data_IF_458335435673
#
_entry.id   IF_458335435673
#
_cell.length_a   1.000
_cell.length_b   1.000
_cell.length_c   1.000
_cell.angle_alpha   90.00
_cell.angle_beta   90.00
_cell.angle_gamma   90.00
#
_symmetry.space_group_name_H-M   'P 1'
#
loop_
_entity.id
_entity.type
_entity.pdbx_description
1 polymer ?
#
# COMPACT_ATOMS: atom_id res chain seq x y z
N UNK A 1 -1.43 -2.50 9.44
CA UNK A 1 -0.65 -3.45 10.03
C UNK A 1 -0.13 -3.26 11.82
N UNK A 2 0.00 -4.27 12.42
CA UNK A 2 0.45 -4.14 14.00
C UNK A 2 1.06 -2.55 14.24
N UNK A 3 2.13 -2.54 13.70
CA UNK A 3 3.23 -1.23 13.58
C UNK A 3 2.71 0.15 13.81
N UNK A 4 1.70 -0.10 12.53
CA UNK A 4 0.48 1.29 12.19
C UNK A 4 0.22 1.65 13.72
N UNK A 5 -0.52 0.47 14.14
CA UNK A 5 -1.24 1.07 15.35
C UNK A 5 0.13 1.77 17.04
N UNK A 6 1.14 1.56 16.15
CA UNK A 6 1.98 2.28 17.46
C UNK A 6 2.44 3.60 16.81
N UNK A 7 2.89 3.41 15.43
CA UNK A 7 4.16 4.78 15.21
C UNK A 7 2.91 5.38 14.45
N UNK A 8 1.48 4.78 14.16
CA UNK A 8 0.67 6.04 13.64
C UNK A 8 -0.63 5.99 14.39
N UNK A 9 -0.62 6.04 15.84
CA UNK A 9 -2.02 5.88 16.31
C UNK A 9 -3.20 6.25 16.13
N UNK A 10 -4.06 5.40 16.13
CA UNK A 10 -5.38 5.93 15.81
C UNK A 10 -5.85 6.84 17.20
N UNK A 11 -6.27 8.44 16.83
CA UNK A 11 -5.99 9.43 18.29
C UNK A 11 -7.70 9.35 18.54
N UNK A 12 -8.26 8.28 19.04
CA UNK A 12 -9.72 8.33 19.21
C UNK A 12 -9.57 9.37 20.77
N UNK A 13 -10.82 10.11 20.82
CA UNK A 13 -10.75 10.70 21.95
C UNK A 13 -11.10 12.21 22.25
N UNK A 14 -10.05 13.01 20.87
CA UNK A 14 -11.03 14.22 20.99
C UNK A 14 -12.49 14.16 20.71
N UNK A 15 -13.24 14.77 21.16
CA UNK A 15 -14.92 15.20 20.97
C UNK A 15 -14.70 15.46 19.19
N UNK A 16 -15.04 14.94 18.67
CA UNK A 16 -15.53 15.40 16.87
C UNK A 16 -14.17 14.46 15.90
N UNK A 17 -13.28 14.02 16.60
CA UNK A 17 -12.17 13.15 15.54
C UNK A 17 -13.14 12.28 15.08
N UNK A 18 -13.42 12.66 13.29
CA UNK A 18 -13.67 11.54 12.52
C UNK A 18 -12.69 11.42 11.47
N UNK A 19 -12.30 10.20 10.87
CA UNK A 19 -10.92 10.41 10.10
C UNK A 19 -11.36 11.78 9.03
N UNK A 20 -12.88 11.86 9.00
CA UNK A 20 -12.90 13.02 7.94
C UNK A 20 -12.65 14.17 8.07
N UNK A 21 -11.98 14.96 9.59
CA UNK A 21 -11.87 16.17 9.84
C UNK A 21 -10.50 16.00 9.97
N UNK A 22 -9.79 15.59 9.91
CA UNK A 22 -8.18 15.42 9.17
C UNK A 22 -7.23 15.49 10.87
N UNK A 23 -8.40 15.04 11.67
CA UNK A 23 -7.60 15.24 13.47
C UNK A 23 -6.16 14.42 13.40
N UNK A 24 -6.07 13.90 12.76
CA UNK A 24 -4.51 12.58 13.25
C UNK A 24 -3.87 12.98 11.18
N UNK A 25 -3.64 13.83 10.86
CA UNK A 25 -3.08 14.32 9.06
C UNK A 25 -1.94 15.22 9.52
N UNK A 26 -0.55 15.38 8.89
CA UNK A 26 0.25 16.41 9.20
C UNK A 26 -0.12 17.90 8.38
N UNK A 27 0.39 18.66 8.05
CA UNK A 27 0.54 19.95 7.30
C UNK A 27 0.26 19.46 5.74
N UNK A 28 1.27 18.13 5.34
CA UNK A 28 1.06 17.84 4.02
C UNK A 28 -0.22 16.23 3.72
N UNK A 29 -1.19 16.57 4.45
CA UNK A 29 -2.23 15.63 4.46
C UNK A 29 -1.58 14.18 4.52
N UNK A 30 -0.72 13.78 5.25
CA UNK A 30 -0.22 12.08 5.23
C UNK A 30 -0.45 12.02 7.19
N UNK A 31 -0.60 10.44 7.52
CA UNK A 31 -0.71 10.21 8.85
C UNK A 31 -0.04 10.97 9.41
N UNK A 32 -0.43 11.49 10.65
CA UNK A 32 0.85 11.66 11.83
C UNK A 32 1.55 10.34 12.53
N UNK A 33 2.65 10.67 12.60
CA UNK A 33 3.42 9.39 12.74
C UNK A 33 3.89 8.47 11.47
N UNK A 34 3.89 8.85 10.10
CA UNK A 34 4.39 7.99 8.83
C UNK A 34 5.67 7.89 8.93
N UNK A 35 6.60 8.49 9.73
CA UNK A 35 8.21 8.48 9.66
C UNK A 35 8.59 7.03 10.32
N UNK A 36 7.70 7.52 11.33
CA UNK A 36 7.95 6.14 12.50
C UNK A 36 7.71 4.61 12.04
N UNK A 37 6.58 5.03 11.13
CA UNK A 37 6.08 3.51 10.54
C UNK A 37 7.11 3.17 9.29
N UNK A 38 7.57 4.45 8.50
CA UNK A 38 8.88 3.97 7.53
C UNK A 38 9.86 3.57 8.19
N UNK A 39 10.65 4.14 9.66
CA UNK A 39 11.70 3.95 10.47
C UNK A 39 11.21 2.44 10.79
N UNK A 40 10.73 2.15 11.33
CA UNK A 40 10.00 0.66 11.61
C UNK A 40 10.17 -0.24 10.20
N UNK A 41 9.24 0.06 9.41
CA UNK A 41 9.40 -0.94 8.09
C UNK A 41 11.25 -1.82 7.43
N UNK A 42 11.90 0.21 7.52
CA UNK A 42 13.26 0.11 7.25
C UNK A 42 13.72 -1.01 8.20
N UNK A 43 14.15 -0.16 9.19
CA UNK A 43 15.16 -0.59 10.20
C UNK A 43 14.92 -1.74 11.03
N UNK A 44 13.20 -2.21 11.89
CA UNK A 44 12.89 -2.85 12.51
C UNK A 44 12.39 -4.48 11.74
N UNK A 45 12.08 -4.18 10.60
CA UNK A 45 11.96 -5.54 9.63
C UNK A 45 12.92 -5.88 8.30
N UNK A 46 12.68 -5.06 7.71
CA UNK A 46 13.47 -5.40 6.20
C UNK A 46 15.11 -5.10 5.80
N UNK A 47 15.71 -4.40 7.04
CA UNK A 47 17.15 -4.19 6.84
C UNK A 47 17.45 -5.26 7.76
N UNK A 48 16.88 -5.99 9.27
CA UNK A 48 17.21 -6.58 9.59
C UNK A 48 16.94 -8.19 8.99
N UNK A 49 16.00 -8.62 7.93
CA UNK A 49 16.22 -9.40 7.12
C UNK A 49 17.20 -9.17 5.90
N UNK A 50 18.07 -7.90 5.92
CA UNK A 50 18.90 -8.41 4.79
C UNK A 50 18.61 -7.46 3.62
N UNK A 51 17.24 -6.70 3.59
CA UNK A 51 16.76 -6.41 2.21
C UNK A 51 16.88 -4.89 2.17
N UNK A 52 17.68 -4.12 0.92
CA UNK A 52 17.21 -2.39 0.87
C UNK A 52 16.08 -2.15 0.81
N UNK A 53 16.20 -0.79 0.53
CA UNK A 53 15.31 0.23 0.31
C UNK A 53 14.72 -0.40 -1.09
N UNK A 54 15.36 -0.38 -2.41
CA UNK A 54 14.97 -1.29 -3.47
C UNK A 54 14.36 -2.47 -3.33
N UNK A 55 15.01 -3.09 -2.82
CA UNK A 55 14.14 -4.45 -2.82
C UNK A 55 13.16 -4.62 -1.71
N UNK A 56 12.80 -3.81 -0.96
CA UNK A 56 11.56 -3.51 -0.13
C UNK A 56 10.37 -2.71 -1.28
N UNK A 57 10.53 -2.22 -1.37
CA UNK A 57 9.56 -1.25 -2.75
C UNK A 57 9.59 -2.16 -4.13
N UNK A 58 10.52 -3.00 -4.15
CA UNK A 58 10.16 -4.13 -5.66
C UNK A 58 8.83 -5.03 -4.79
N UNK A 59 9.36 -5.65 -3.25
CA UNK A 59 8.53 -6.78 -3.00
C UNK A 59 7.37 -6.14 -3.00
N UNK A 60 7.29 -5.10 -1.86
CA UNK A 60 5.45 -4.51 -1.80
C UNK A 60 5.18 -3.79 -3.08
N UNK A 61 5.64 -3.60 -4.07
CA UNK A 61 4.50 -2.91 -5.55
C UNK A 61 4.27 -4.64 -6.35
N UNK A 62 5.34 -5.45 -6.27
CA UNK A 62 5.74 -6.69 -7.03
C UNK A 62 4.11 -7.60 -6.34
N UNK A 63 4.00 -7.34 -4.99
CA UNK A 63 3.38 -8.62 -4.32
C UNK A 63 2.21 -7.97 -4.04
N UNK A 64 2.12 -6.72 -3.97
CA UNK A 64 0.55 -6.26 -3.90
C UNK A 64 0.00 -5.77 -5.37
N UNK A 65 0.48 -6.33 -6.49
CA UNK A 65 -0.19 -6.01 -7.76
C UNK A 65 -1.18 -7.67 -7.80
N UNK A 66 -1.31 -8.56 -6.91
CA UNK A 66 -2.37 -9.44 -6.51
C UNK A 66 -3.02 -9.39 -5.16
N UNK A 67 -4.19 -9.61 -5.75
CA UNK A 67 -5.19 -10.21 -4.48
C UNK A 67 -5.79 -8.69 -4.02
N UNK A 68 -5.83 -9.29 -2.57
CA UNK A 68 -6.90 -8.26 -1.75
C UNK A 68 -6.61 -8.20 -0.55
N UNK A 69 -7.12 -7.16 0.42
CA UNK A 69 -7.69 -7.07 1.40
C UNK A 69 -9.31 -7.26 1.74
N UNK A 70 -9.15 -8.01 2.85
CA UNK A 70 -10.34 -9.22 3.52
C UNK A 70 -10.73 -8.72 5.08
N UNK A 71 -11.76 -7.74 5.21
CA UNK A 71 -11.75 -7.74 6.56
C UNK A 71 -12.13 -8.57 7.81
N UNK A 72 -12.48 -9.85 7.29
CA UNK A 72 -12.22 -10.77 8.41
C UNK A 72 -10.81 -11.08 8.55
N UNK A 73 -10.22 -11.36 7.38
CA UNK A 73 -8.79 -11.66 7.96
C UNK A 73 -7.64 -10.82 8.08
N UNK A 74 -7.66 -9.37 7.65
CA UNK A 74 -6.66 -8.31 8.02
C UNK A 74 -7.49 -6.88 8.55
N UNK A 75 -9.08 -7.08 8.63
CA UNK A 75 -9.51 -5.91 9.55
C UNK A 75 -9.76 -4.93 7.98
N UNK A 76 -9.01 -4.91 6.91
CA UNK A 76 -8.77 -4.03 5.82
C UNK A 76 -10.02 -4.73 4.14
N UNK A 77 -10.26 -3.78 3.52
CA UNK A 77 -10.85 -4.25 2.07
C UNK A 77 -11.04 -3.52 1.09
N UNK A 78 -10.55 -4.92 0.38
CA UNK A 78 -10.37 -3.99 -1.15
C UNK A 78 -9.12 -4.51 -1.88
N UNK A 79 -8.99 -4.48 -3.26
CA UNK A 79 -7.66 -4.65 -3.86
C UNK A 79 -6.85 -3.30 -4.23
N UNK A 80 -5.70 -3.53 -4.34
CA UNK A 80 -4.60 -2.65 -4.42
C UNK A 80 -4.98 -1.82 -5.93
N UNK A 81 -4.86 -3.09 -6.75
CA UNK A 81 -4.87 -2.85 -8.59
C UNK A 81 -6.63 -3.29 -9.28
N UNK A 82 -6.81 -2.77 -10.26
CA UNK A 82 -8.29 -3.26 -10.74
C UNK A 82 -7.73 -4.94 -11.23
N UNK A 83 -8.58 -5.81 -11.25
CA UNK A 83 -8.73 -7.48 -11.02
C UNK A 83 -9.57 -7.50 -12.14
N UNK A 84 -10.12 -6.84 -12.85
CA UNK A 84 -11.55 -6.68 -14.09
C UNK A 84 -10.82 -7.59 -15.07
N UNK A 85 -9.52 -7.36 -15.49
CA UNK A 85 -9.28 -7.95 -16.33
C UNK A 85 -8.12 -9.42 -16.01
N UNK A 86 -8.36 -9.50 -14.58
CA UNK A 86 -7.39 -11.04 -14.12
C UNK A 86 -6.39 -10.49 -13.69
N UNK A 87 -5.72 -11.23 -12.53
CA UNK A 87 -4.49 -11.29 -11.85
C UNK A 87 -3.35 -11.36 -13.01
N UNK A 88 -2.70 -10.28 -13.41
CA UNK A 88 -1.74 -10.60 -13.98
C UNK A 88 -0.95 -9.44 -13.30
N UNK A 89 0.31 -9.63 -13.54
CA UNK A 89 1.31 -8.74 -12.95
C UNK A 89 1.79 -7.49 -13.72
N UNK A 90 2.17 -6.01 -13.06
CA UNK A 90 1.69 -4.99 -13.74
C UNK A 90 2.71 -4.09 -12.49
N UNK A 91 2.78 -2.76 -13.80
CA UNK A 91 3.31 -1.49 -12.58
C UNK A 91 2.43 -1.13 -11.92
N UNK A 92 0.51 -1.50 -12.45
CA UNK A 92 -0.15 -0.44 -11.56
C UNK A 92 0.13 0.02 -10.03
N UNK A 93 -0.28 -0.89 -9.14
CA UNK A 93 0.17 -0.54 -8.16
C UNK A 93 1.28 0.37 -7.54
N UNK A 94 2.30 0.89 -8.75
CA UNK A 94 3.48 1.82 -8.25
C UNK A 94 2.15 2.94 -8.70
N UNK A 95 2.14 2.81 -10.18
CA UNK A 95 1.28 3.84 -11.22
C UNK A 95 0.35 4.97 -10.47
N UNK A 96 -0.37 3.83 -10.03
CA UNK A 96 -1.54 4.28 -9.40
C UNK A 96 -1.91 5.19 -7.94
N UNK A 97 -0.62 4.95 -7.27
CA UNK A 97 -0.16 5.18 -6.33
C UNK A 97 0.60 6.48 -5.68
N UNK A 98 0.95 6.79 -7.47
CA UNK A 98 1.68 7.98 -7.68
C UNK A 98 0.27 9.00 -8.51
N UNK A 99 -0.37 8.50 -9.12
CA UNK A 99 -1.47 9.15 -9.91
C UNK A 99 -2.53 9.71 -9.28
N UNK A 100 -3.27 8.43 -7.92
CA UNK A 100 -4.38 8.97 -7.82
C UNK A 100 -4.15 9.72 -6.87
N UNK A 101 -5.20 10.63 -6.39
CA UNK A 101 -5.54 10.99 -5.10
C UNK A 101 -6.14 10.17 -4.00
N UNK A 102 -5.61 9.70 -2.79
CA UNK A 102 -6.17 9.20 -2.02
C UNK A 102 -6.39 9.93 -0.86
N UNK A 103 -7.84 9.61 -0.61
CA UNK A 103 -8.66 9.51 1.18
C UNK A 103 -8.49 8.68 1.80
N UNK A 104 -8.47 9.00 2.93
CA UNK A 104 -8.20 8.19 4.21
C UNK A 104 -9.77 8.19 4.74
N UNK A 105 -10.30 6.84 4.74
CA UNK A 105 -11.50 6.57 5.20
C UNK A 105 -11.61 5.20 6.40
N UNK A 106 -12.22 5.11 7.35
CA UNK A 106 -12.97 4.64 8.51
C UNK A 106 -14.65 3.91 7.95
N UNK A 107 -14.02 2.48 9.12
CA UNK A 107 -15.73 1.88 9.23
C UNK A 107 -17.12 2.83 9.21
N UNK A 108 -17.08 3.87 10.04
CA UNK A 108 -18.14 4.85 9.97
C UNK A 108 -18.34 5.68 8.68
N UNK A 109 -17.26 6.38 7.75
CA UNK A 109 -17.19 6.97 6.95
C UNK A 109 -18.40 6.67 5.81
N UNK A 110 -19.45 7.78 5.44
CA UNK A 110 -20.37 6.78 5.02
C UNK A 110 -20.10 7.66 2.87
N UNK A 111 -18.99 8.51 2.77
CA UNK A 111 -18.53 8.87 1.65
C UNK A 111 -18.33 7.60 0.68
N UNK A 112 -17.74 6.26 1.08
CA UNK A 112 -17.77 5.14 0.43
C UNK A 112 -19.18 5.02 -0.35
N UNK A 113 -20.08 5.16 0.35
CA UNK A 113 -22.05 4.71 0.10
C UNK A 113 -22.15 5.86 -0.82
N UNK A 114 -21.66 6.94 -0.87
CA UNK A 114 -21.82 7.92 -1.82
C UNK A 114 -21.35 7.61 -3.10
N UNK A 115 -20.08 7.29 -3.46
CA UNK A 115 -18.94 7.25 -4.48
C UNK A 115 -19.82 5.35 -4.67
N UNK A 116 -20.46 4.62 -4.09
CA UNK A 116 -20.89 3.59 -4.46
C UNK A 116 -19.51 2.35 -4.15
N UNK A 117 -18.82 2.68 -3.39
CA UNK A 117 -17.64 1.63 -3.27
C UNK A 117 -17.38 1.25 -1.86
N UNK A 118 -18.64 0.90 -1.19
CA UNK A 118 -19.19 0.24 0.42
C UNK A 118 -18.18 -0.64 0.69
N UNK A 119 -17.94 -1.48 -0.58
CA UNK A 119 -17.30 -3.24 -0.49
C UNK A 119 -15.99 -2.70 0.52
N UNK A 120 -15.20 -1.47 0.18
CA UNK A 120 -13.85 -0.91 0.20
C UNK A 120 -14.06 -0.24 2.02
N UNK A 121 -15.06 -0.39 2.64
CA UNK A 121 -15.21 -0.24 3.59
C UNK A 121 -14.27 -0.93 4.69
N UNK A 122 -13.53 -0.79 5.80
CA UNK A 122 -12.81 -1.19 6.61
C UNK A 122 -13.23 -2.19 7.57
N UNK A 123 -12.44 -2.99 8.39
CA UNK A 123 -13.47 -3.34 9.62
C UNK A 123 -13.66 -2.13 10.86
N UNK A 124 -14.21 -2.22 12.19
CA UNK A 124 -14.45 -1.54 13.25
C UNK A 124 -13.23 -1.72 13.83
N UNK A 125 -12.83 -0.23 13.74
CA UNK A 125 -11.02 0.72 14.59
C UNK A 125 -9.87 0.11 13.42
N UNK A 126 -10.28 0.00 12.02
CA UNK A 126 -9.30 -0.07 10.74
C UNK A 126 -9.85 1.26 10.51
N UNK A 127 -8.69 1.23 9.72
CA UNK A 127 -8.52 2.75 8.55
C UNK A 127 -7.74 2.05 7.55
N UNK A 128 -7.85 3.02 6.20
CA UNK A 128 -7.15 2.77 5.13
C UNK A 128 -7.57 3.97 3.92
N UNK A 129 -6.49 3.94 2.72
CA UNK A 129 -7.10 4.52 2.14
C UNK A 129 -7.61 4.31 0.75
N UNK A 130 -8.49 4.97 0.11
CA UNK A 130 -8.83 5.03 -1.32
C UNK A 130 -9.08 5.66 -2.20
N UNK A 131 -8.68 5.54 -3.38
CA UNK A 131 -8.57 6.32 -4.32
C UNK A 131 -9.45 7.36 -4.41
N UNK A 132 -9.88 8.29 -5.03
CA UNK A 132 -11.05 9.34 -5.68
C UNK A 132 -11.16 9.19 -6.96
N UNK A 133 -11.07 8.21 -7.47
CA UNK A 133 -11.26 7.83 -8.92
C UNK A 133 -12.49 9.38 -9.22
N UNK A 134 -11.33 10.26 -10.44
CA UNK A 134 -12.72 10.99 -10.96
C UNK A 134 -13.84 10.30 -12.07
N UNK A 135 -15.01 10.96 -12.07
CA UNK A 135 -15.76 10.58 -13.02
C UNK A 135 -15.63 10.91 -14.44
N UNK A 136 -14.80 10.11 -15.05
CA UNK A 136 -14.25 10.56 -16.51
C UNK A 136 -15.57 9.71 -17.47
N UNK A 137 -16.18 10.25 -17.99
CA UNK A 137 -17.83 9.87 -18.65
C UNK A 137 -18.47 9.16 -18.24
N UNK A 138 -19.59 9.27 -18.49
CA UNK A 138 -20.86 8.85 -17.77
C UNK A 138 -21.19 7.38 -18.91
N UNK A 139 -20.60 7.46 -19.89
CA UNK A 139 -20.38 6.92 -20.69
C UNK A 139 -19.43 4.91 -20.76
N UNK A 140 -18.81 5.17 -20.19
CA UNK A 140 -17.60 3.95 -19.57
C UNK A 140 -17.33 3.83 -18.43
N UNK A 141 -17.26 2.18 -18.90
CA UNK A 141 -17.84 1.58 -17.20
C UNK A 141 -16.22 2.12 -16.34
N UNK A 142 -16.43 2.52 -15.64
CA UNK A 142 -15.18 2.32 -14.69
C UNK A 142 -14.65 1.83 -13.80
N UNK A 143 -13.23 1.86 -13.43
CA UNK A 143 -12.58 0.84 -13.50
C UNK A 143 -12.82 0.98 -11.89
N UNK A 144 -13.33 -0.07 -11.25
CA UNK A 144 -13.63 -0.41 -9.98
C UNK A 144 -12.25 0.49 -8.78
N UNK A 145 -12.79 1.32 -7.57
CA UNK A 145 -11.81 1.89 -6.79
C UNK A 145 -11.20 0.53 -6.29
N UNK A 146 -9.77 1.45 -5.81
CA UNK A 146 -8.73 0.72 -4.80
C UNK A 146 -8.41 0.70 -3.99
N UNK A 147 -7.57 0.33 -3.09
CA UNK A 147 -7.04 0.89 -1.35
C UNK A 147 -5.80 0.63 -1.38
N UNK A 148 -5.34 1.49 -0.41
CA UNK A 148 -4.03 1.18 -0.07
C UNK A 148 -3.24 1.31 1.57
N UNK A 149 -2.58 0.60 1.96
CA UNK A 149 -2.77 0.51 3.77
C UNK A 149 -1.97 2.01 4.19
N UNK A 150 -2.13 2.60 5.65
CA UNK A 150 -1.11 3.38 5.72
C UNK A 150 0.50 2.86 5.50
N UNK A 151 0.87 1.65 5.42
CA UNK A 151 1.88 1.06 4.96
C UNK A 151 2.58 1.05 4.15
N UNK A 152 1.32 1.38 2.80
CA UNK A 152 1.87 1.31 1.55
C UNK A 152 2.19 2.86 1.08
N UNK A 153 1.17 3.64 1.31
CA UNK A 153 1.26 5.61 1.64
C UNK A 153 3.00 6.25 1.89
N UNK A 154 3.46 5.01 2.65
CA UNK A 154 5.01 6.07 3.06
C UNK A 154 5.98 5.55 1.75
N UNK A 155 5.57 4.63 0.95
CA UNK A 155 6.10 4.12 -0.19
C UNK A 155 6.37 5.33 -0.98
N UNK A 156 5.39 6.39 -1.20
CA UNK A 156 4.56 7.52 -1.59
C UNK A 156 5.24 9.00 -1.04
N UNK A 157 5.71 8.95 0.29
CA UNK A 157 5.87 10.03 1.49
C UNK A 157 7.10 10.07 1.51
N UNK A 158 7.85 8.96 1.73
CA UNK A 158 9.42 8.98 2.38
C UNK A 158 10.11 9.27 0.80
N UNK A 159 11.39 10.35 0.65
CA UNK A 159 11.76 10.52 -0.34
C UNK A 159 12.66 9.42 -0.87
N UNK A 160 12.99 8.90 0.02
CA UNK A 160 13.90 7.23 -0.20
C UNK A 160 13.22 6.01 -1.10
N UNK A 161 12.34 5.57 -0.59
CA UNK A 161 11.67 4.96 -1.10
C UNK A 161 10.50 5.47 -2.46
N UNK A 162 10.33 7.14 -2.17
CA UNK A 162 9.35 7.13 -3.62
C UNK A 162 10.26 7.66 -4.60
N UNK A 163 11.56 7.90 -4.49
CA UNK A 163 12.89 7.34 -5.66
C UNK A 163 12.46 5.99 -6.30
N UNK A 164 12.57 4.99 -5.99
CA UNK A 164 12.34 3.58 -6.63
C UNK A 164 10.90 3.03 -7.11
N UNK A 165 9.89 3.78 -6.06
CA UNK A 165 8.93 3.79 -6.50
C UNK A 165 8.18 4.42 -7.92
N UNK A 166 8.41 5.66 -8.29
CA UNK A 166 8.63 6.30 -9.17
C UNK A 166 9.23 5.78 -10.49
N UNK A 167 10.61 4.95 -10.53
CA UNK A 167 11.04 4.01 -11.16
C UNK A 167 10.27 3.34 -11.77
N UNK A 168 9.78 2.74 -10.66
CA UNK A 168 8.19 0.84 -11.23
C UNK A 168 7.43 1.49 -11.42
N UNK A 169 7.02 2.69 -11.53
CA UNK A 169 5.77 3.10 -11.59
C UNK A 169 6.20 3.60 -13.81
N UNK A 170 6.72 3.66 -14.15
CA UNK A 170 7.40 4.16 -15.31
C UNK A 170 7.94 3.01 -16.10
N UNK A 171 8.61 1.76 -15.04
CA UNK A 171 8.91 0.78 -15.97
C UNK A 171 8.58 -0.92 -15.32
N UNK A 172 7.87 -1.54 -15.98
CA UNK A 172 7.09 -2.31 -15.37
C UNK A 172 8.15 -3.68 -15.40
N UNK A 173 8.88 -3.89 -16.94
CA UNK A 173 9.92 -4.70 -17.14
C UNK A 173 10.97 -4.80 -15.84
N UNK A 174 11.52 -3.53 -15.31
CA UNK A 174 12.82 -3.62 -14.23
C UNK A 174 11.64 -3.88 -13.10
N UNK A 175 10.79 -3.42 -12.60
CA UNK A 175 9.43 -3.85 -11.60
C UNK A 175 9.71 -5.48 -11.59
N UNK A 176 9.20 -5.93 -12.80
CA UNK A 176 9.42 -7.70 -12.40
C UNK A 176 10.92 -8.09 -12.22
N UNK A 177 11.79 -7.53 -12.72
CA UNK A 177 12.72 -8.29 -12.75
C UNK A 177 13.49 -7.74 -11.54
N UNK A 178 13.00 -6.37 -11.25
CA UNK A 178 13.65 -6.60 -9.20
C UNK A 178 13.42 -7.27 -8.39
N UNK A 179 11.66 -7.10 -8.60
CA UNK A 179 10.65 -8.50 -7.74
C UNK A 179 10.91 -9.67 -7.83
N UNK A 180 11.62 -10.07 -8.67
CA UNK A 180 12.08 -11.51 -9.00
C UNK A 180 13.17 -11.88 -8.52
N UNK A 181 14.03 -11.15 -7.96
CA UNK A 181 15.72 -10.95 -7.39
C UNK A 181 15.15 -11.26 -6.23
N UNK A 182 14.36 -10.51 -5.91
CA UNK A 182 13.98 -10.16 -4.28
C UNK A 182 13.28 -11.25 -3.77
N UNK A 183 12.22 -11.14 -4.45
CA UNK A 183 11.52 -12.58 -3.84
C UNK A 183 12.08 -13.50 -4.10
N UNK A 184 12.85 -14.01 -4.55
CA UNK A 184 13.63 -14.85 -4.90
C UNK A 184 14.60 -15.13 -3.65
N UNK A 185 15.14 -14.36 -2.82
CA UNK A 185 15.95 -13.74 -1.97
C UNK A 185 15.24 -14.44 -0.37
N UNK A 186 13.89 -13.49 -0.79
CA UNK A 186 12.49 -13.68 0.54
C UNK A 186 12.33 -15.32 0.60
N UNK A 187 12.52 -15.86 -0.12
CA UNK A 187 12.18 -17.46 -0.25
C UNK A 187 13.11 -18.32 0.28
N UNK A 188 14.70 -17.78 -0.21
CA UNK A 188 16.28 -19.01 0.05
C UNK A 188 16.56 -18.50 0.72
N UNK A 189 16.90 -17.13 1.43
CA UNK A 189 17.47 -16.69 2.05
C UNK A 189 17.75 -17.80 3.35
N UNK A 190 18.42 -17.96 3.85
CA UNK A 190 18.78 -18.93 4.83
C UNK A 190 19.02 -20.67 4.81
N UNK A 191 18.46 -20.61 3.14
CA UNK A 191 18.33 -22.18 2.17
C UNK A 191 19.97 -22.20 2.59
N UNK A 192 20.35 -23.04 2.97
CA UNK A 192 21.84 -23.44 2.95
C UNK A 192 22.13 -24.74 1.20
N UNK A 193 21.70 -23.74 0.26
CA UNK A 193 21.97 -24.64 -1.01
C UNK A 193 23.15 -24.94 -1.23
N UNK A 194 23.77 -25.78 -1.75
CA UNK A 194 25.30 -26.14 -2.36
C UNK A 194 25.31 -24.96 -2.94
N UNK A 195 26.47 -24.48 -3.20
CA UNK A 195 26.86 -23.53 -4.31
C UNK A 195 27.06 -24.37 -5.49
N UNK A 196 26.37 -23.89 -6.63
CA UNK A 196 26.96 -25.37 -7.72
C UNK A 196 27.98 -25.06 -8.84
N UNK A 197 29.01 -25.81 -7.88
CA UNK A 197 31.06 -25.83 -8.49
C UNK A 197 29.74 -26.35 -10.31
N UNK A 198 30.41 -25.65 -10.96
CA UNK A 198 30.34 -25.38 -12.75
C UNK A 198 31.50 -26.46 -12.84
N UNK A 199 31.08 -27.86 -13.24
CA UNK A 199 31.97 -28.62 -13.79
C UNK A 199 33.07 -28.07 -14.89
#
# INVERSE_FOLDING_TARGET
>A
PAAEKYTCPHLEGLAGASTVDGANMDGEGRVVGWEGLCTHVRNEVFYRMGFGDREIVALLCGGHVYGRCHPGASGYAGPWVDLSEGNKFSNEYAADMIEDEWRLVDHSDTWLDEIGAAELRPAPGNRQYVNQKPTYDADEEQPPNQMMLVSDMILAWDPGFRSHLEVYAEDEELLAKDFAVAFKKLTELGCGFPSMQLA
#
